data_IF_448791140944
#
_entry.id   IF_448791140944
#
_cell.length_a   1.000
_cell.length_b   1.000
_cell.length_c   1.000
_cell.angle_alpha   90.00
_cell.angle_beta   90.00
_cell.angle_gamma   90.00
#
_symmetry.space_group_name_H-M   'P 1'
#
loop_
_entity.id
_entity.type
_entity.pdbx_description
1 polymer ?
#
# COMPACT_ATOMS: atom_id res chain seq x y z
N UNK A 1 -0.95 -22.65 15.03
CA UNK A 1 -2.00 -22.03 14.76
C UNK A 1 -1.00 -20.43 14.56
N UNK A 2 -0.21 -20.12 16.06
CA UNK A 2 0.19 -18.53 15.69
C UNK A 2 1.59 -18.56 14.22
N UNK A 3 2.50 -19.98 14.33
CA UNK A 3 3.69 -19.75 13.04
C UNK A 3 2.68 -20.00 11.82
N UNK A 4 1.59 -20.39 11.50
CA UNK A 4 1.43 -20.26 10.07
C UNK A 4 1.06 -19.06 9.95
N UNK A 5 0.50 -17.75 10.55
CA UNK A 5 0.06 -16.78 11.07
C UNK A 5 0.99 -15.75 10.66
N UNK A 6 2.39 -15.84 11.20
CA UNK A 6 3.45 -15.47 10.72
C UNK A 6 4.24 -15.72 9.62
N UNK A 7 4.15 -16.95 9.48
CA UNK A 7 4.67 -17.46 7.67
C UNK A 7 3.99 -16.66 6.54
N UNK A 8 2.27 -16.23 7.00
CA UNK A 8 1.82 -16.26 5.84
C UNK A 8 1.65 -14.48 5.71
N UNK A 9 1.79 -13.62 6.94
CA UNK A 9 2.42 -12.31 6.59
C UNK A 9 3.63 -12.21 6.30
N UNK A 10 4.55 -12.92 6.20
CA UNK A 10 6.08 -12.69 6.01
C UNK A 10 5.89 -13.41 4.47
N UNK A 11 5.39 -13.90 4.19
CA UNK A 11 5.48 -14.50 2.74
C UNK A 11 4.34 -13.34 1.94
N UNK A 12 3.65 -12.94 2.30
CA UNK A 12 2.90 -11.23 1.66
C UNK A 12 4.30 -9.99 1.72
N UNK A 13 4.60 -10.07 2.74
CA UNK A 13 5.59 -8.96 2.65
C UNK A 13 6.55 -8.97 1.80
N UNK A 14 7.72 -10.15 1.37
CA UNK A 14 8.16 -10.60 0.53
C UNK A 14 8.01 -10.56 -0.73
N UNK A 15 6.29 -10.78 -1.08
CA UNK A 15 5.60 -10.58 -2.44
C UNK A 15 5.57 -9.23 -2.78
N UNK A 16 5.52 -8.47 -1.81
CA UNK A 16 4.67 -6.90 -1.74
C UNK A 16 6.10 -6.17 -2.72
N UNK A 17 7.38 -6.57 -1.50
CA UNK A 17 8.57 -5.84 -1.98
C UNK A 17 9.40 -6.69 -3.11
N UNK A 18 8.92 -7.61 -3.56
CA UNK A 18 9.44 -8.02 -4.75
C UNK A 18 8.71 -7.73 -5.89
N UNK A 19 7.30 -7.65 -6.28
CA UNK A 19 6.54 -7.41 -6.76
C UNK A 19 6.98 -5.48 -6.80
N UNK A 20 6.85 -4.45 -6.31
CA UNK A 20 7.16 -2.96 -5.95
C UNK A 20 8.69 -3.29 -7.03
N UNK A 21 9.53 -3.83 -6.29
CA UNK A 21 10.76 -3.64 -6.77
C UNK A 21 11.21 -4.27 -7.97
N UNK A 22 10.39 -4.96 -8.59
CA UNK A 22 10.50 -5.63 -10.06
C UNK A 22 9.85 -4.55 -11.06
N UNK A 23 8.60 -3.84 -10.32
CA UNK A 23 8.08 -2.90 -11.23
C UNK A 23 8.02 -1.63 -11.35
N UNK A 24 9.06 -1.19 -10.12
CA UNK A 24 10.03 0.08 -10.74
C UNK A 24 11.56 -0.16 -11.52
N UNK A 25 12.18 -0.88 -11.01
CA UNK A 25 13.10 -1.56 -12.05
C UNK A 25 12.71 -1.34 -13.55
N UNK A 26 11.74 -2.51 -13.50
CA UNK A 26 11.10 -2.74 -15.07
C UNK A 26 10.80 -1.77 -15.58
N UNK A 27 10.13 -0.51 -14.74
CA UNK A 27 9.44 0.68 -15.66
C UNK A 27 10.61 1.59 -15.79
N UNK A 28 11.70 1.70 -14.44
CA UNK A 28 13.05 2.77 -15.07
C UNK A 28 13.95 2.15 -16.53
N UNK A 29 14.00 0.98 -16.51
CA UNK A 29 14.58 -0.04 -18.03
C UNK A 29 13.69 0.66 -19.24
N UNK A 30 12.44 -0.03 -18.99
CA UNK A 30 11.67 0.70 -19.94
C UNK A 30 11.32 1.77 -20.50
N UNK A 31 11.39 2.52 -19.54
CA UNK A 31 11.45 4.28 -19.49
C UNK A 31 13.20 4.56 -20.67
N UNK A 32 14.23 4.02 -20.09
CA UNK A 32 15.52 4.42 -20.53
C UNK A 32 15.65 3.77 -22.09
N UNK A 33 14.79 2.64 -22.37
CA UNK A 33 14.86 1.87 -24.03
C UNK A 33 14.24 2.70 -24.49
N UNK A 34 12.89 3.45 -24.23
CA UNK A 34 12.43 3.96 -24.84
C UNK A 34 12.82 5.75 -25.25
N UNK A 35 13.43 6.19 -24.30
CA UNK A 35 14.26 7.14 -24.13
C UNK A 35 15.27 6.93 -25.75
N UNK A 36 16.49 5.80 -25.07
CA UNK A 36 17.25 6.05 -26.27
C UNK A 36 16.44 5.65 -27.94
N UNK A 37 15.24 4.33 -27.79
CA UNK A 37 14.93 3.98 -29.32
C UNK A 37 14.38 5.84 -29.58
N UNK A 38 13.37 6.59 -29.03
CA UNK A 38 13.13 7.42 -29.50
C UNK A 38 13.82 8.63 -29.62
N UNK A 39 15.77 8.78 -28.96
CA UNK A 39 16.44 9.90 -29.62
C UNK A 39 17.20 9.25 -30.85
N UNK A 40 17.13 8.19 -30.78
CA UNK A 40 18.72 7.32 -32.09
C UNK A 40 17.54 6.63 -32.53
N UNK A 41 16.67 5.87 -32.53
CA UNK A 41 15.70 5.15 -33.88
C UNK A 41 14.99 5.77 -34.27
N UNK A 42 14.58 6.53 -33.89
CA UNK A 42 13.18 7.79 -34.15
C UNK A 42 12.29 6.82 -34.40
N UNK A 43 12.03 5.82 -33.43
CA UNK A 43 10.64 4.77 -34.12
C UNK A 43 10.05 5.32 -32.43
N UNK A 44 9.20 5.49 -32.36
CA UNK A 44 8.18 5.43 -30.90
C UNK A 44 7.19 4.75 -30.29
N UNK A 45 7.69 3.59 -30.07
CA UNK A 45 6.89 2.47 -30.15
C UNK A 45 5.67 2.51 -29.38
N UNK A 46 4.80 3.31 -29.43
CA UNK A 46 3.38 3.77 -28.64
C UNK A 46 3.22 2.93 -26.95
N UNK A 47 2.70 1.48 -27.94
CA UNK A 47 2.34 0.81 -26.81
C UNK A 47 3.38 0.20 -25.92
N UNK A 48 4.25 0.79 -25.67
CA UNK A 48 5.98 -0.10 -24.92
C UNK A 48 5.26 1.62 -23.37
N UNK A 49 5.01 2.51 -24.31
CA UNK A 49 4.82 3.56 -23.04
C UNK A 49 3.55 3.35 -22.33
N UNK A 50 2.76 2.99 -22.55
CA UNK A 50 1.31 2.80 -21.96
C UNK A 50 1.57 1.52 -20.86
N UNK A 51 2.56 0.66 -21.89
CA UNK A 51 2.88 -0.77 -20.52
C UNK A 51 3.43 -0.69 -18.92
N UNK A 52 4.76 0.71 -20.06
CA UNK A 52 5.61 1.02 -18.58
C UNK A 52 4.28 2.22 -17.55
N UNK A 53 3.35 2.71 -17.91
CA UNK A 53 2.66 3.43 -17.16
C UNK A 53 1.92 2.32 -16.41
N UNK A 54 1.35 1.62 -16.89
CA UNK A 54 0.55 0.51 -15.94
C UNK A 54 1.53 -0.25 -15.17
N UNK A 55 2.66 -0.68 -15.99
CA UNK A 55 3.81 -1.99 -14.71
C UNK A 55 3.68 -0.64 -13.57
N UNK A 56 4.04 0.46 -13.83
CA UNK A 56 4.41 1.55 -12.44
C UNK A 56 3.23 1.78 -11.73
N UNK A 57 2.25 2.42 -12.17
CA UNK A 57 0.82 2.25 -11.68
C UNK A 57 0.43 1.48 -10.62
N UNK A 58 0.80 -0.19 -11.14
CA UNK A 58 0.94 -1.00 -10.30
C UNK A 58 1.80 -1.43 -9.12
N UNK A 59 3.15 -0.86 -9.49
CA UNK A 59 4.01 -0.89 -8.43
C UNK A 59 3.47 0.27 -7.36
N UNK A 60 3.23 1.18 -7.82
CA UNK A 60 2.68 2.62 -6.83
C UNK A 60 1.67 2.42 -5.90
N UNK A 61 1.07 1.67 -6.20
CA UNK A 61 -0.57 1.04 -5.67
C UNK A 61 0.22 -0.03 -4.93
N UNK A 62 0.89 -1.04 -5.22
CA UNK A 62 1.90 -1.81 -4.09
C UNK A 62 2.50 -0.87 -3.03
N UNK A 63 3.38 0.27 -3.71
CA UNK A 63 3.78 0.82 -2.56
C UNK A 63 2.92 1.76 -1.51
N UNK A 64 1.58 1.66 -1.49
CA UNK A 64 0.70 2.38 -0.87
C UNK A 64 0.58 1.30 0.24
N UNK A 65 0.46 0.01 0.02
CA UNK A 65 0.43 -0.74 0.76
C UNK A 65 1.81 -1.23 2.07
N UNK A 66 2.55 -0.84 1.22
CA UNK A 66 4.17 -1.44 1.82
C UNK A 66 3.93 0.35 3.10
N UNK A 67 4.07 1.54 2.50
CA UNK A 67 4.01 2.48 3.26
C UNK A 67 3.03 2.50 4.49
N UNK A 68 1.81 1.75 4.41
CA UNK A 68 0.72 1.49 5.50
C UNK A 68 1.41 1.17 6.57
N UNK A 69 1.90 -0.34 5.85
CA UNK A 69 2.93 -1.32 6.81
C UNK A 69 3.87 -0.80 7.91
N UNK A 70 5.10 -0.33 6.87
CA UNK A 70 5.78 0.64 7.84
C UNK A 70 5.99 1.83 8.49
N UNK A 71 4.22 1.81 9.13
CA UNK A 71 4.28 3.33 9.54
C UNK A 71 4.40 4.57 9.09
N UNK A 72 4.41 4.66 7.87
CA UNK A 72 5.12 5.96 7.19
C UNK A 72 4.20 7.02 8.04
N UNK A 73 3.19 6.70 9.06
CA UNK A 73 2.64 8.02 9.44
C UNK A 73 4.48 8.60 10.55
N UNK A 74 5.62 8.26 10.07
CA UNK A 74 6.60 8.92 10.57
C UNK A 74 6.78 10.28 10.91
N UNK A 75 6.23 11.09 9.85
CA UNK A 75 5.89 12.79 10.17
C UNK A 75 5.04 13.27 11.17
N UNK A 76 3.69 12.62 11.82
CA UNK A 76 3.07 12.19 12.60
C UNK A 76 3.67 12.10 14.14
N UNK A 77 4.33 10.94 13.55
CA UNK A 77 4.98 10.44 14.92
C UNK A 77 6.18 10.88 15.39
N UNK A 78 7.00 11.67 14.37
CA UNK A 78 8.02 13.03 14.93
C UNK A 78 7.32 13.99 15.37
N UNK A 79 6.29 14.42 15.00
CA UNK A 79 5.46 15.84 15.06
C UNK A 79 4.93 15.38 16.48
N UNK A 80 4.32 14.32 17.17
CA UNK A 80 3.50 14.11 18.16
C UNK A 80 5.02 13.40 19.30
N UNK A 81 6.12 13.05 18.93
CA UNK A 81 7.21 12.58 19.48
C UNK A 81 8.05 14.06 20.48
N UNK A 82 7.73 15.42 19.64
CA UNK A 82 7.97 16.45 19.83
C UNK A 82 7.31 17.37 20.37
N UNK A 83 5.95 16.77 20.84
CA UNK A 83 5.26 17.67 21.14
C UNK A 83 4.55 16.40 23.04
N UNK A 84 5.06 15.67 22.49
CA UNK A 84 3.99 14.46 23.91
C UNK A 84 5.71 13.87 24.25
N UNK A 85 6.34 14.42 25.35
CA UNK A 85 7.20 14.01 26.09
C UNK A 85 7.14 12.26 26.71
N UNK A 86 6.13 11.98 26.75
CA UNK A 86 5.38 11.35 27.67
C UNK A 86 5.22 10.10 26.84
N UNK A 87 5.95 8.57 27.25
CA UNK A 87 5.60 7.35 26.56
C UNK A 87 4.43 6.58 26.24
N UNK A 88 3.34 6.88 27.51
CA UNK A 88 2.04 6.52 27.32
C UNK A 88 1.23 7.64 26.33
N UNK A 89 1.48 9.02 25.98
CA UNK A 89 0.42 10.09 25.51
C UNK A 89 1.12 9.57 23.83
N UNK A 90 2.33 9.61 23.63
CA UNK A 90 2.94 9.26 22.22
C UNK A 90 1.92 7.79 21.61
N UNK A 91 1.84 6.40 22.72
CA UNK A 91 1.00 5.68 22.35
C UNK A 91 -0.48 5.80 22.10
N UNK A 92 -1.04 6.74 22.61
CA UNK A 92 -2.69 7.28 22.91
C UNK A 92 -2.50 7.79 21.42
N UNK A 93 -1.79 8.89 20.81
CA UNK A 93 -1.75 9.52 20.09
C UNK A 93 -1.55 8.29 18.66
N UNK A 94 -0.89 7.77 18.57
CA UNK A 94 -0.82 6.36 17.07
C UNK A 94 -1.82 6.46 17.34
N UNK A 95 -2.36 5.54 19.00
CA UNK A 95 -4.16 5.01 18.34
C UNK A 95 -5.19 5.89 17.56
N UNK A 96 -4.99 7.15 18.39
CA UNK A 96 -6.15 7.91 17.63
C UNK A 96 -5.85 8.39 16.14
N UNK A 97 -4.57 8.38 15.45
CA UNK A 97 -4.10 8.26 14.37
C UNK A 97 -4.52 7.25 13.60
N UNK A 98 -4.38 6.25 14.18
CA UNK A 98 -4.28 4.43 13.33
C UNK A 98 -6.47 4.88 13.23
N UNK A 99 -7.32 5.08 14.27
CA UNK A 99 -8.38 5.29 14.26
C UNK A 99 -9.09 5.74 13.23
N UNK A 100 -8.26 7.45 13.01
CA UNK A 100 -8.95 8.36 12.55
C UNK A 100 -8.33 7.77 10.97
N UNK A 101 -7.64 6.88 10.62
CA UNK A 101 -7.20 6.96 9.22
C UNK A 101 -7.61 5.61 9.14
N UNK A 102 -8.82 4.95 9.65
CA UNK A 102 -9.68 3.85 9.70
C UNK A 102 -10.92 4.20 9.84
N UNK A 103 -11.15 5.28 10.06
CA UNK A 103 -12.68 6.39 9.57
C UNK A 103 -12.40 6.72 8.23
N UNK A 104 -11.30 7.63 7.64
CA UNK A 104 -11.33 7.46 6.37
C UNK A 104 -11.16 6.32 5.68
N UNK A 105 -11.09 5.32 5.73
CA UNK A 105 -11.04 4.41 5.08
C UNK A 105 -12.33 3.88 5.32
N UNK A 106 -13.33 3.57 6.21
CA UNK A 106 -14.37 3.19 6.63
C UNK A 106 -15.23 3.78 5.61
N UNK A 107 -15.02 5.59 5.46
CA UNK A 107 -15.99 6.36 4.77
C UNK A 107 -15.54 6.27 3.39
N UNK A 108 -14.48 6.25 2.74
CA UNK A 108 -14.15 6.06 1.73
C UNK A 108 -14.49 4.73 0.62
N UNK A 109 -14.61 3.53 2.05
CA UNK A 109 -15.44 1.97 1.04
C UNK A 109 -16.05 1.97 0.34
N UNK A 110 -17.36 2.83 0.89
CA UNK A 110 -18.21 2.44 -0.16
C UNK A 110 -18.23 2.96 -1.41
N UNK A 111 -17.51 3.94 -1.67
CA UNK A 111 -16.83 4.66 -3.32
C UNK A 111 -15.77 3.04 -4.03
N UNK A 112 -14.92 3.27 -3.37
CA UNK A 112 -14.26 2.09 -3.66
C UNK A 112 -14.53 0.63 -4.15
N UNK A 113 -15.87 0.34 -3.43
CA UNK A 113 -16.66 -1.18 -3.62
C UNK A 113 -17.10 -0.66 -4.95
N UNK A 114 -17.87 0.28 -4.97
CA UNK A 114 -18.68 0.81 -6.57
C UNK A 114 -17.95 0.52 -7.91
N UNK A 115 -16.92 1.24 -7.31
CA UNK A 115 -15.66 1.06 -8.53
C UNK A 115 -15.40 -0.48 -8.71
N UNK A 116 -14.83 -1.39 -7.82
CA UNK A 116 -14.49 -2.84 -8.19
C UNK A 116 -15.90 -3.83 -8.38
N UNK A 117 -16.76 -3.20 -8.62
CA UNK A 117 -18.20 -3.73 -8.93
C UNK A 117 -18.20 -3.55 -10.44
N UNK A 118 -18.02 -2.14 -11.05
CA UNK A 118 -18.53 -1.27 -11.89
C UNK A 118 -16.81 -2.17 -13.13
N UNK A 119 -15.71 -2.12 -12.63
CA UNK A 119 -14.71 -3.11 -13.06
C UNK A 119 -14.84 -4.30 -13.22
N UNK A 120 -15.75 -5.27 -12.38
CA UNK A 120 -16.19 -6.76 -12.77
C UNK A 120 -17.25 -6.74 -13.71
N UNK A 121 -17.84 -5.50 -14.26
CA UNK A 121 -18.85 -5.45 -15.30
C UNK A 121 -18.45 -4.99 -16.22
N UNK A 122 -17.51 -4.91 -16.44
CA UNK A 122 -17.20 -3.53 -17.33
C UNK A 122 -15.65 -3.85 -17.67
N UNK A 123 -15.38 -4.21 -18.61
CA UNK A 123 -13.86 -4.72 -18.99
C UNK A 123 -13.05 -3.27 -19.92
N UNK A 124 -12.51 -2.65 -18.76
CA UNK A 124 -12.02 -1.57 -19.69
C UNK A 124 -10.64 -1.47 -20.49
N UNK A 125 -10.24 -1.49 -21.25
CA UNK A 125 -8.87 -1.84 -22.06
C UNK A 125 -7.82 -0.83 -22.61
N UNK A 126 -7.08 -0.74 -22.11
CA UNK A 126 -5.64 0.02 -23.03
C UNK A 126 -6.35 1.04 -24.24
N UNK A 127 -5.68 1.97 -24.04
CA UNK A 127 -5.98 3.01 -25.52
C UNK A 127 -5.26 2.34 -26.50
N UNK A 128 -3.84 1.93 -26.17
CA UNK A 128 -2.93 1.68 -27.04
C UNK A 128 -2.84 0.48 -27.27
N UNK A 129 -2.96 -0.19 -26.28
CA UNK A 129 -2.83 -1.70 -26.28
C UNK A 129 -4.12 -2.37 -25.98
N UNK A 130 -4.33 -2.96 -27.32
CA UNK A 130 -5.93 -3.50 -27.27
C UNK A 130 -6.08 -4.88 -26.62
N UNK A 131 -5.23 -5.79 -26.48
CA UNK A 131 -5.10 -6.84 -25.80
C UNK A 131 -4.87 -6.71 -24.18
N UNK A 132 -4.60 -5.63 -23.74
CA UNK A 132 -4.17 -5.27 -22.43
C UNK A 132 -5.59 -4.57 -21.98
N UNK A 133 -6.19 -5.87 -20.93
CA UNK A 133 -7.52 -5.27 -19.89
C UNK A 133 -6.65 -4.35 -19.04
N UNK A 134 -7.47 -3.40 -18.37
CA UNK A 134 -7.21 -2.03 -17.60
C UNK A 134 -7.53 -2.65 -15.80
N UNK A 135 -9.14 -3.12 -15.95
CA UNK A 135 -9.71 -3.72 -15.26
C UNK A 135 -8.81 -4.39 -13.88
N UNK A 136 -8.17 -5.16 -14.53
CA UNK A 136 -7.08 -6.20 -13.63
C UNK A 136 -6.50 -4.83 -12.30
N UNK A 137 -6.40 -3.84 -12.66
CA UNK A 137 -5.44 -2.47 -11.95
C UNK A 137 -6.24 -2.32 -10.77
N UNK A 138 -7.91 -1.91 -10.99
CA UNK A 138 -8.92 -1.59 -10.33
C UNK A 138 -9.52 -2.61 -8.96
N UNK A 139 -9.30 -3.73 -9.79
CA UNK A 139 -8.86 -5.16 -9.10
C UNK A 139 -8.01 -5.17 -8.04
N UNK A 140 -6.52 -4.78 -8.74
CA UNK A 140 -5.69 -4.81 -7.52
C UNK A 140 -5.53 -3.64 -6.60
N UNK A 141 -6.04 -2.29 -6.99
CA UNK A 141 -6.37 -1.47 -6.06
C UNK A 141 -7.37 -1.78 -5.01
N UNK A 142 -8.47 -2.35 -5.50
CA UNK A 142 -9.07 -2.69 -4.26
C UNK A 142 -8.64 -3.95 -2.98
N UNK A 143 -7.88 -4.62 -3.84
CA UNK A 143 -6.96 -5.72 -3.12
C UNK A 143 -5.83 -4.82 -2.38
N UNK A 144 -5.66 -4.13 -2.50
CA UNK A 144 -4.38 -3.69 -1.75
C UNK A 144 -5.15 -2.62 -0.51
N UNK A 145 -6.17 -1.85 -1.06
CA UNK A 145 -6.99 -1.30 -0.03
C UNK A 145 -7.58 -2.00 0.98
N UNK A 146 -8.23 -3.39 1.01
CA UNK A 146 -8.23 -4.46 1.85
C UNK A 146 -7.53 -4.89 2.65
N UNK A 147 -6.11 -5.03 1.91
CA UNK A 147 -4.46 -5.22 3.21
C UNK A 147 -4.28 -4.07 3.62
N UNK A 148 -4.30 -2.67 3.16
CA UNK A 148 -4.18 -1.79 4.40
C UNK A 148 -4.98 -1.77 5.28
N UNK A 149 -6.19 -1.80 5.59
CA UNK A 149 -7.38 -2.02 6.32
C UNK A 149 -6.67 -3.35 7.68
N UNK A 150 -6.25 -4.24 6.97
CA UNK A 150 -6.02 -5.45 7.83
C UNK A 150 -4.41 -4.92 8.65
N UNK A 151 -3.37 -4.46 7.74
CA UNK A 151 -2.28 -4.26 8.21
C UNK A 151 -2.53 -3.27 9.38
N UNK A 152 -3.31 -2.03 9.52
CA UNK A 152 -3.48 -1.06 10.29
C UNK A 152 -4.23 -1.80 11.33
N UNK A 153 -5.43 -2.35 11.12
CA UNK A 153 -5.96 -3.54 12.08
C UNK A 153 -5.04 -4.34 12.70
N UNK A 154 -4.20 -4.75 12.62
CA UNK A 154 -3.24 -5.70 13.12
C UNK A 154 -2.11 -4.58 13.74
N UNK A 155 -1.56 -3.77 13.61
CA UNK A 155 -0.20 -2.53 14.14
C UNK A 155 -1.52 -2.06 15.30
N UNK A 156 -2.43 -1.97 15.58
CA UNK A 156 -3.78 -0.96 16.55
C UNK A 156 -4.11 -2.48 17.25
N UNK A 157 -3.96 -3.21 17.10
CA UNK A 157 -3.80 -4.46 18.23
C UNK A 157 -2.72 -5.07 18.98
N UNK A 158 -1.67 -4.41 17.93
CA UNK A 158 -0.39 -5.09 18.70
C UNK A 158 -0.26 -4.14 19.65
N UNK A 159 -0.35 -2.58 19.29
CA UNK A 159 -0.16 -1.52 20.13
C UNK A 159 -0.82 -1.69 21.63
N UNK A 160 -2.56 -2.18 20.89
CA UNK A 160 -3.54 -1.92 22.54
C UNK A 160 -2.61 -3.36 23.34
N UNK A 161 -2.21 -4.03 23.00
CA UNK A 161 -1.58 -5.40 23.93
C UNK A 161 -0.48 -4.72 24.43
N UNK A 162 0.16 -3.98 23.80
CA UNK A 162 1.68 -3.39 24.89
C UNK A 162 1.03 -2.61 25.79
N UNK A 163 -0.03 -1.67 25.53
CA UNK A 163 -0.06 -1.08 26.56
C UNK A 163 -1.07 -1.61 27.58
N UNK A 164 -1.59 -2.77 27.60
CA UNK A 164 -2.59 -3.02 28.16
C UNK A 164 -0.75 -3.89 29.43
N UNK A 165 -0.47 -4.63 28.79
CA UNK A 165 0.93 -5.00 29.38
C UNK A 165 1.47 -4.36 30.19
N UNK A 166 2.11 -3.00 29.81
CA UNK A 166 2.51 -2.09 30.52
C UNK A 166 1.91 -0.96 31.80
N UNK A 167 0.49 -1.45 31.68
CA UNK A 167 -0.50 -1.19 32.28
C UNK A 167 -0.66 -2.11 33.72
N UNK A 168 -0.14 -3.00 33.55
CA UNK A 168 -0.18 -4.53 34.15
C UNK A 168 0.85 -4.37 35.34
N UNK A 169 2.41 -3.95 34.75
CA UNK A 169 3.22 -3.96 34.93
C UNK A 169 3.43 -2.96 35.98
N UNK A 170 3.07 -2.07 35.52
CA UNK A 170 3.70 -0.43 36.74
C UNK A 170 2.33 -0.87 37.65
N UNK A 171 1.86 -1.73 38.10
CA UNK A 171 0.91 -1.88 39.25
C UNK A 171 2.31 -3.15 40.35
N UNK A 172 3.08 -3.30 39.85
CA UNK A 172 4.06 -3.73 40.39
C UNK A 172 5.53 -3.19 41.14
N UNK A 173 5.41 -2.14 41.29
CA UNK A 173 6.57 -1.53 41.72
C UNK A 173 5.39 -0.62 42.82
#
# INVERSE_FOLDING_TARGET
MKKLYFSFVRLLVILENALCAFGIIFATVFTVIQIINRYWLHYEVMWISDLTLYIFILAAIISIAITTREDAHTAVDVFMERIFRGDRAFKLGKIIVNLLSLGIIWFTMPIFYAFFLRSLKFDEWATLVPWFNTSWLVQAIFVMFVLCVFHIVHNTAVLAVSLYRESRGGEEE
#
